data_IF_540273722946
#
_entry.id   IF_540273722946
#
_cell.length_a   1.000
_cell.length_b   1.000
_cell.length_c   1.000
_cell.angle_alpha   90.00
_cell.angle_beta   90.00
_cell.angle_gamma   90.00
#
_symmetry.space_group_name_H-M   'P 1'
#
loop_
_entity.id
_entity.type
_entity.pdbx_description
1 polymer ?
#
# COMPACT_ATOMS: atom_id res chain seq x y z
N UNK A 1 14.42 4.18 14.40
CA UNK A 1 13.96 3.78 13.08
C UNK A 1 12.78 4.32 12.63
N UNK A 2 12.41 4.54 11.60
CA UNK A 2 10.82 4.84 10.54
C UNK A 2 10.56 3.69 9.89
N UNK A 3 8.52 3.54 10.01
CA UNK A 3 7.85 2.41 9.31
C UNK A 3 7.61 3.39 8.37
N UNK A 4 6.60 2.77 6.97
CA UNK A 4 5.95 3.33 6.45
C UNK A 4 4.77 2.38 5.93
N UNK A 5 3.55 2.28 6.48
CA UNK A 5 2.53 1.78 6.09
C UNK A 5 1.62 2.08 5.17
N UNK A 6 1.43 1.03 3.97
CA UNK A 6 0.64 1.43 2.98
C UNK A 6 -0.39 0.77 2.59
N UNK A 7 -1.61 1.04 2.36
CA UNK A 7 -2.80 0.26 2.16
C UNK A 7 -2.63 -0.49 0.78
N UNK A 8 -2.94 -1.62 0.75
CA UNK A 8 -2.47 -2.49 -0.69
C UNK A 8 -3.81 -2.07 -1.71
N UNK A 9 -3.20 -1.70 -2.75
CA UNK A 9 -4.47 -1.13 -4.03
C UNK A 9 -5.88 -0.98 -3.08
N UNK A 10 -5.63 0.75 -2.56
CA UNK A 10 -6.35 1.14 -1.52
C UNK A 10 -8.14 0.99 -2.02
N UNK A 11 -8.54 1.48 -2.63
CA UNK A 11 -9.30 2.05 -3.73
C UNK A 11 -10.26 0.67 -3.76
N UNK A 12 -9.41 -0.19 -4.63
CA UNK A 12 -10.26 -1.57 -5.16
C UNK A 12 -10.49 -2.54 -3.93
N UNK A 13 -9.46 -2.13 -2.85
CA UNK A 13 -9.49 -2.87 -1.60
C UNK A 13 -10.92 -2.54 -0.80
N UNK A 14 -11.17 -0.95 -0.38
CA UNK A 14 -12.21 -1.00 -0.15
C UNK A 14 -13.55 -1.09 -1.01
N UNK A 15 -13.55 -1.06 -2.37
CA UNK A 15 -14.83 -1.61 -2.67
C UNK A 15 -15.02 -2.95 -2.65
N UNK A 16 -14.17 -3.86 -2.47
CA UNK A 16 -14.35 -5.33 -2.27
C UNK A 16 -14.68 -5.50 -0.89
N UNK A 17 -14.18 -5.02 0.02
CA UNK A 17 -14.69 -5.00 1.33
C UNK A 17 -16.06 -4.83 1.62
N UNK A 18 -17.12 -4.72 1.25
CA UNK A 18 -18.54 -4.28 0.96
C UNK A 18 -18.59 -5.78 -0.18
N UNK A 19 -17.97 -6.23 -0.84
CA UNK A 19 -18.47 -7.47 -2.04
C UNK A 19 -17.41 -8.44 -2.22
N UNK A 20 -17.76 -9.38 -1.30
CA UNK A 20 -16.98 -10.51 -1.41
C UNK A 20 -16.69 -11.06 -2.29
N UNK A 21 -17.95 -11.35 -2.92
CA UNK A 21 -18.19 -11.54 -4.32
C UNK A 21 -17.15 -11.51 -5.30
N UNK A 22 -16.33 -10.40 -5.41
CA UNK A 22 -15.10 -9.77 -5.98
C UNK A 22 -13.53 -10.43 -5.53
N UNK A 23 -13.75 -11.03 -4.22
CA UNK A 23 -12.10 -11.62 -3.88
C UNK A 23 -11.75 -12.52 -4.85
N UNK A 24 -10.44 -12.24 -5.25
CA UNK A 24 -9.70 -12.70 -6.28
C UNK A 24 -10.12 -12.83 -7.82
N UNK A 25 -11.00 -11.51 -7.62
CA UNK A 25 -11.39 -11.31 -9.40
C UNK A 25 -10.84 -9.55 -9.67
N UNK A 26 -10.35 -9.67 -10.63
CA UNK A 26 -9.65 -8.54 -11.62
C UNK A 26 -10.82 -6.78 -10.91
N UNK A 27 -10.27 -6.12 -10.60
CA UNK A 27 -11.47 -4.97 -9.84
C UNK A 27 -10.48 -3.70 -10.49
N UNK A 28 -10.67 -2.73 -11.11
CA UNK A 28 -10.27 -1.67 -11.55
C UNK A 28 -11.47 -0.15 -10.10
N UNK A 29 -10.48 1.13 -10.43
CA UNK A 29 -11.48 2.20 -9.77
C UNK A 29 -10.62 3.33 -10.52
N UNK A 30 -12.13 4.48 -11.11
CA UNK A 30 -11.84 5.03 -11.95
C UNK A 30 -11.70 6.24 -11.34
N UNK A 31 -11.22 7.72 -12.06
CA UNK A 31 -11.24 8.82 -11.14
C UNK A 31 -11.96 9.74 -10.89
N UNK A 32 -12.33 10.51 -10.62
CA UNK A 32 -13.75 11.45 -9.99
C UNK A 32 -14.65 11.72 -11.03
N UNK A 33 -14.30 12.12 -12.37
CA UNK A 33 -14.80 11.69 -13.66
C UNK A 33 -14.78 10.75 -14.83
N UNK A 34 -14.89 9.65 -14.10
CA UNK A 34 -14.68 8.62 -14.54
C UNK A 34 -13.73 8.54 -15.92
N UNK A 35 -12.52 9.23 -15.98
CA UNK A 35 -11.26 9.59 -17.42
C UNK A 35 -10.91 8.69 -17.15
N UNK A 36 -10.01 8.18 -15.97
CA UNK A 36 -8.41 7.46 -15.91
C UNK A 36 -8.71 6.32 -14.80
N UNK A 37 -7.76 5.33 -15.03
CA UNK A 37 -7.74 4.26 -14.07
C UNK A 37 -6.97 4.94 -12.74
N UNK A 38 -7.41 4.81 -11.84
CA UNK A 38 -6.70 5.07 -10.77
C UNK A 38 -6.09 4.23 -9.33
N UNK A 39 -7.74 3.10 -9.61
CA UNK A 39 -6.35 1.95 -8.58
C UNK A 39 -6.79 0.78 -9.34
N UNK A 40 -6.09 -0.43 -9.04
CA UNK A 40 -6.00 -1.58 -9.54
C UNK A 40 -5.42 -3.08 -8.96
N UNK A 41 -6.40 -3.61 -9.25
CA UNK A 41 -6.09 -5.17 -7.98
C UNK A 41 -4.79 -5.73 -8.31
N UNK A 42 -4.74 -6.72 -7.57
CA UNK A 42 -3.71 -7.45 -8.24
C UNK A 42 -3.49 -8.29 -9.47
N UNK A 43 -4.67 -8.92 -9.74
CA UNK A 43 -5.26 -9.59 -10.68
C UNK A 43 -5.35 -8.44 -12.05
N UNK A 44 -5.74 -7.66 -12.05
CA UNK A 44 -5.87 -6.20 -12.99
C UNK A 44 -4.37 -6.29 -13.37
N UNK A 45 -3.55 -5.56 -12.51
CA UNK A 45 -2.58 -5.34 -13.07
C UNK A 45 -1.72 -6.33 -13.49
N UNK A 46 -1.68 -8.03 -13.08
CA UNK A 46 -1.51 -9.02 -14.09
C UNK A 46 -1.69 -9.21 -15.40
N UNK A 47 -3.04 -8.66 -15.80
CA UNK A 47 -3.51 -8.67 -16.73
C UNK A 47 -3.06 -7.78 -17.84
N UNK A 48 -1.98 -6.69 -17.39
CA UNK A 48 -1.34 -5.85 -18.20
C UNK A 48 -2.26 -4.19 -17.93
N UNK A 49 -3.38 -4.47 -16.82
CA UNK A 49 -4.03 -3.05 -17.15
C UNK A 49 -3.06 -1.63 -16.16
N UNK A 50 -2.40 -0.72 -17.13
CA UNK A 50 -1.78 0.17 -16.68
C UNK A 50 -2.40 1.49 -15.66
N UNK A 51 -1.49 2.34 -14.41
CA UNK A 51 -1.89 3.13 -13.99
C UNK A 51 -2.00 4.39 -14.90
N UNK A 52 -2.76 5.73 -14.90
CA UNK A 52 -2.93 6.51 -14.89
C UNK A 52 -4.01 6.09 -16.38
N UNK A 53 -3.80 5.24 -16.96
CA UNK A 53 -4.22 5.31 -18.30
C UNK A 53 -6.00 5.92 -18.63
N UNK A 54 -6.07 6.60 -19.50
CA UNK A 54 -7.74 6.77 -19.80
C UNK A 54 -8.49 5.37 -19.97
N UNK A 55 -9.70 5.75 -19.44
CA UNK A 55 -10.36 4.63 -19.43
C UNK A 55 -10.82 3.87 -21.25
N UNK A 56 -11.40 5.18 -21.53
CA UNK A 56 -11.40 4.41 -23.07
C UNK A 56 -10.04 3.62 -23.60
N UNK A 57 -9.43 3.70 -23.46
CA UNK A 57 -7.61 2.84 -24.14
C UNK A 57 -8.09 1.56 -23.47
N UNK A 58 -8.53 1.09 -22.09
CA UNK A 58 -8.37 0.09 -21.53
C UNK A 58 -9.48 -0.68 -21.57
N UNK A 59 -10.87 -0.30 -22.27
CA UNK A 59 -11.91 -0.94 -22.63
C UNK A 59 -11.92 -1.94 -23.14
N UNK A 60 -11.37 -2.48 -23.97
CA UNK A 60 -10.85 -3.79 -24.93
C UNK A 60 -10.34 -4.49 -23.73
N UNK A 61 -9.41 -4.49 -23.18
CA UNK A 61 -8.73 -5.40 -22.17
C UNK A 61 -9.66 -5.70 -20.95
N UNK A 62 -10.51 -4.46 -20.67
CA UNK A 62 -11.45 -4.34 -19.37
C UNK A 62 -12.51 -5.74 -19.45
N UNK A 63 -12.84 -5.53 -20.76
CA UNK A 63 -14.12 -6.62 -22.06
C UNK A 63 -13.75 -7.77 -21.92
N UNK A 64 -12.27 -7.83 -22.26
CA UNK A 64 -11.97 -9.57 -22.73
C UNK A 64 -11.81 -10.13 -21.81
N UNK A 65 -11.27 -9.37 -20.25
CA UNK A 65 -11.13 -10.45 -18.99
C UNK A 65 -11.70 -9.64 -17.74
N UNK A 66 -13.13 -9.27 -18.24
CA UNK A 66 -14.20 -9.81 -17.23
C UNK A 66 -13.95 -8.57 -15.99
N UNK A 67 -13.43 -7.71 -16.22
CA UNK A 67 -12.98 -6.94 -14.96
C UNK A 67 -13.81 -6.14 -14.64
N UNK A 68 -14.39 -6.06 -13.16
CA UNK A 68 -14.88 -4.97 -12.71
C UNK A 68 -14.47 -3.68 -12.76
N UNK A 69 -15.77 -2.48 -12.95
CA UNK A 69 -15.18 -1.01 -12.53
C UNK A 69 -16.06 -0.40 -12.20
N UNK A 70 -15.22 0.37 -11.12
CA UNK A 70 -16.01 1.48 -10.47
C UNK A 70 -15.69 2.89 -10.47
N UNK A 71 -16.64 3.67 -10.33
CA UNK A 71 -17.05 5.14 -10.26
C UNK A 71 -15.77 5.20 -8.78
N UNK A 72 -15.44 6.03 -8.56
CA UNK A 72 -14.95 6.27 -7.03
C UNK A 72 -15.46 7.19 -6.07
N UNK A 73 -15.80 5.90 -4.81
CA UNK A 73 -16.57 6.76 -3.95
C UNK A 73 -15.65 7.39 -2.67
N UNK A 74 -15.24 8.47 -2.85
CA UNK A 74 -14.32 9.49 -1.78
C UNK A 74 -15.01 9.23 -0.10
N UNK A 75 -15.75 9.44 0.01
CA UNK A 75 -16.96 9.23 1.02
C UNK A 75 -16.58 7.99 1.76
N UNK A 76 -16.39 6.72 0.76
CA UNK A 76 -15.82 5.46 1.45
C UNK A 76 -14.93 5.16 1.91
N UNK A 77 -13.69 5.70 1.06
CA UNK A 77 -12.60 5.67 1.00
C UNK A 77 -11.64 6.33 1.92
N UNK A 78 -12.38 7.83 2.25
CA UNK A 78 -12.26 8.61 3.16
C UNK A 78 -12.65 7.67 4.60
N UNK A 79 -13.67 7.62 4.57
CA UNK A 79 -13.74 6.66 5.94
C UNK A 79 -12.81 5.49 6.76
N UNK A 80 -12.64 4.66 5.09
CA UNK A 80 -11.77 3.76 5.59
C UNK A 80 -10.33 3.92 5.83
N UNK A 81 -9.72 5.46 5.02
CA UNK A 81 -8.79 5.76 5.66
C UNK A 81 -8.42 6.10 7.21
N UNK A 82 -9.62 6.91 7.29
CA UNK A 82 -9.81 7.29 8.68
C UNK A 82 -9.15 5.93 9.70
N UNK A 83 -10.17 4.93 9.61
CA UNK A 83 -9.78 3.94 10.69
C UNK A 83 -8.85 3.05 10.35
N UNK A 84 -8.02 3.09 9.04
CA UNK A 84 -6.89 3.28 9.18
C UNK A 84 -5.89 3.78 10.13
N UNK A 85 -5.88 4.96 9.83
CA UNK A 85 -5.53 5.71 10.77
C UNK A 85 -5.27 5.81 12.29
N UNK A 86 -6.79 5.77 12.19
CA UNK A 86 -6.89 5.88 13.57
C UNK A 86 -6.48 4.44 14.17
N UNK A 87 -6.55 3.15 13.70
CA UNK A 87 -6.22 2.39 14.42
C UNK A 87 -4.39 1.97 14.64
N UNK A 88 -3.72 2.91 13.46
CA UNK A 88 -1.97 3.05 13.99
C UNK A 88 -2.05 3.80 14.73
N UNK A 89 -2.76 4.73 15.48
CA UNK A 89 -3.13 6.10 15.89
C UNK A 89 -3.17 5.37 17.66
N UNK A 90 -4.00 4.30 18.05
CA UNK A 90 -4.34 3.48 18.86
C UNK A 90 -2.76 2.75 19.45
N UNK A 91 -2.18 2.27 18.07
CA UNK A 91 -1.14 1.05 18.81
C UNK A 91 -0.20 1.80 18.96
N UNK A 92 -0.02 3.07 18.42
CA UNK A 92 1.47 3.65 17.85
C UNK A 92 1.71 4.94 18.75
N UNK A 93 0.86 5.25 19.57
CA UNK A 93 0.41 6.56 19.89
C UNK A 93 0.54 7.68 19.01
N UNK A 94 -0.61 9.04 18.93
CA UNK A 94 -1.22 10.13 18.16
C UNK A 94 0.16 10.67 17.51
N UNK A 95 1.16 11.00 18.17
CA UNK A 95 2.33 12.05 18.02
C UNK A 95 3.42 11.14 17.27
N UNK A 96 3.40 9.57 17.38
CA UNK A 96 4.16 8.94 16.31
C UNK A 96 3.36 8.65 15.24
N UNK A 97 2.23 8.92 14.61
CA UNK A 97 1.94 8.66 13.30
C UNK A 97 1.57 9.71 12.39
N UNK A 98 2.26 9.94 11.08
CA UNK A 98 2.13 11.08 10.82
C UNK A 98 1.66 10.34 9.19
N UNK A 99 0.11 10.94 8.97
CA UNK A 99 -0.67 10.91 8.16
C UNK A 99 0.07 11.50 6.38
N UNK A 100 0.72 10.55 5.73
CA UNK A 100 1.18 11.15 4.77
C UNK A 100 0.41 11.30 2.90
N UNK A 101 -0.55 10.37 3.30
CA UNK A 101 -1.68 10.27 1.89
C UNK A 101 -3.31 9.52 2.55
N UNK A 102 -3.59 9.53 1.36
CA UNK A 102 -5.10 8.91 1.96
C UNK A 102 -4.65 6.99 2.36
N UNK A 103 -3.93 6.49 1.95
CA UNK A 103 -3.61 5.39 2.14
C UNK A 103 -2.17 4.77 2.40
N UNK A 104 -1.50 6.06 3.02
CA UNK A 104 -0.19 6.15 3.48
C UNK A 104 0.19 6.76 5.05
N UNK A 105 0.87 6.21 5.66
CA UNK A 105 1.25 6.74 7.07
C UNK A 105 2.67 6.49 7.33
N UNK A 106 3.35 7.76 7.78
CA UNK A 106 4.84 7.35 8.81
C UNK A 106 4.64 7.08 10.22
N UNK A 107 5.40 6.28 10.57
CA UNK A 107 5.53 6.24 12.36
C UNK A 107 6.69 6.12 12.62
N UNK A 108 6.92 6.56 13.58
CA UNK A 108 7.97 6.75 14.54
C UNK A 108 8.23 5.75 15.61
N UNK A 109 9.49 4.74 14.95
CA UNK A 109 9.62 4.20 16.14
C UNK A 109 10.70 4.35 16.84
N UNK A 110 11.33 5.50 16.99
CA UNK A 110 12.55 5.81 18.28
C UNK A 110 12.15 5.30 19.24
N UNK A 111 10.75 5.42 19.67
CA UNK A 111 10.48 4.86 21.45
C UNK A 111 10.76 3.42 21.16
N UNK A 112 11.31 2.54 20.27
CA UNK A 112 11.00 1.33 20.36
C UNK A 112 12.59 0.43 20.16
N UNK A 113 13.39 1.16 20.96
CA UNK A 113 14.61 0.70 21.28
C UNK A 113 14.37 -0.44 21.38
N UNK A 114 15.58 -1.71 21.31
CA UNK A 114 15.65 -3.05 21.38
C UNK A 114 14.71 -3.62 21.06
N UNK A 115 13.38 -3.15 20.41
CA UNK A 115 12.09 -4.06 19.94
C UNK A 115 12.42 -4.86 19.09
N UNK A 116 12.09 -6.10 18.62
CA UNK A 116 11.83 -6.81 16.84
C UNK A 116 11.37 -5.82 16.40
N UNK A 117 11.79 -5.72 15.52
CA UNK A 117 11.49 -4.31 14.20
C UNK A 117 10.47 -5.05 13.89
N UNK A 118 10.68 -6.23 13.06
CA UNK A 118 10.17 -7.56 12.42
C UNK A 118 8.56 -7.68 13.29
N UNK A 119 8.80 -8.23 14.12
CA UNK A 119 7.31 -8.22 15.13
C UNK A 119 6.29 -7.24 14.97
N UNK A 120 7.23 -6.22 15.55
CA UNK A 120 6.31 -5.28 15.52
C UNK A 120 5.41 -4.62 14.31
N UNK A 121 6.14 -4.31 12.95
CA UNK A 121 5.66 -4.25 11.20
C UNK A 121 4.37 -5.91 11.58
N UNK A 122 4.57 -6.91 11.65
CA UNK A 122 4.04 -8.11 11.62
C UNK A 122 2.68 -7.77 12.71
N UNK A 123 3.01 -7.05 13.56
CA UNK A 123 1.50 -6.56 14.65
C UNK A 123 0.97 -5.52 13.76
N UNK A 124 1.52 -4.72 13.49
CA UNK A 124 1.00 -3.32 12.69
C UNK A 124 -0.19 -3.71 11.27
N UNK A 125 0.58 -4.24 10.84
CA UNK A 125 -0.23 -5.00 9.59
C UNK A 125 -1.15 -6.14 9.71
N UNK A 126 -1.49 -7.27 11.26
CA UNK A 126 -2.01 -8.09 11.23
C UNK A 126 -3.35 -7.08 12.01
N UNK A 127 -2.90 -6.04 12.59
CA UNK A 127 -4.15 -5.46 13.43
C UNK A 127 -5.07 -4.39 12.95
N UNK A 128 -4.39 -4.04 11.66
CA UNK A 128 -4.68 -3.25 10.74
C UNK A 128 -6.12 -3.85 10.26
N UNK A 129 -5.53 -4.82 8.95
CA UNK A 129 -6.10 -5.86 8.52
C UNK A 129 -7.17 -6.41 9.56
N UNK A 130 -7.22 -6.59 10.39
CA UNK A 130 -8.25 -7.62 11.38
C UNK A 130 -9.52 -6.41 11.83
N UNK A 131 -8.88 -5.31 12.08
CA UNK A 131 -10.04 -4.22 12.72
C UNK A 131 -10.23 -3.40 11.58
N UNK A 132 -10.11 -3.17 10.30
CA UNK A 132 -10.55 -2.63 8.95
C UNK A 132 -10.61 -3.45 7.81
N UNK A 133 -10.73 -4.62 7.96
CA UNK A 133 -10.28 -5.43 6.53
C UNK A 133 -9.47 -5.11 5.40
N UNK A 134 -8.55 -3.90 5.76
CA UNK A 134 -7.82 -3.43 4.94
C UNK A 134 -6.38 -3.81 4.54
N UNK A 135 -6.02 -4.78 3.65
CA UNK A 135 -4.45 -5.55 3.89
C UNK A 135 -3.29 -4.21 3.46
N UNK A 136 -2.65 -3.76 4.56
CA UNK A 136 -1.21 -3.14 4.49
C UNK A 136 -0.22 -3.79 4.01
N UNK A 137 0.70 -3.22 3.41
CA UNK A 137 2.60 -3.44 3.41
C UNK A 137 2.97 -2.20 4.13
N UNK A 138 4.41 -3.11 4.50
CA UNK A 138 4.79 -2.40 5.97
C UNK A 138 6.33 -2.12 5.72
N UNK A 139 6.77 -1.00 5.13
CA UNK A 139 8.52 -1.20 5.19
C UNK A 139 9.03 -0.13 6.42
N UNK A 140 10.21 -0.70 6.59
CA UNK A 140 11.01 -0.26 8.38
C UNK A 140 12.45 -0.06 7.63
N UNK A 141 12.91 1.25 8.28
CA UNK A 141 14.20 1.68 7.75
C UNK A 141 14.51 2.75 8.50
N UNK A 142 16.06 3.07 8.35
CA UNK A 142 16.30 4.57 9.66
C UNK A 142 15.89 5.70 8.83
N UNK A 143 15.46 6.17 7.60
CA UNK A 143 14.63 7.24 6.87
C UNK A 143 13.73 6.64 6.38
N UNK A 144 12.51 8.11 6.01
CA UNK A 144 11.68 7.85 5.36
C UNK A 144 11.75 7.06 3.80
N UNK A 145 12.91 7.98 3.36
CA UNK A 145 13.37 7.38 1.64
C UNK A 145 13.33 5.77 1.66
N UNK A 146 14.17 5.29 2.97
CA UNK A 146 14.55 4.08 2.81
C UNK A 146 13.16 2.97 2.78
N UNK A 147 12.20 3.52 4.40
CA UNK A 147 11.11 3.02 4.72
C UNK A 147 10.07 2.56 3.23
N UNK A 148 10.15 4.14 2.65
CA UNK A 148 9.68 3.74 1.37
C UNK A 148 10.11 2.99 -0.12
N UNK A 149 10.98 2.85 0.20
CA UNK A 149 12.03 1.64 -0.49
C UNK A 149 11.60 0.24 -0.48
N UNK A 150 12.01 -0.16 1.64
CA UNK A 150 11.46 -1.16 1.99
C UNK A 150 9.93 -1.56 1.56
N UNK A 151 9.24 -0.70 1.54
CA UNK A 151 7.85 -0.68 1.21
C UNK A 151 7.26 -1.31 -0.28
N UNK A 152 8.15 -0.48 -1.04
CA UNK A 152 7.85 -0.98 -2.07
C UNK A 152 8.51 -2.18 -2.67
N UNK A 153 9.63 -2.79 -1.77
CA UNK A 153 10.48 -4.08 -2.24
C UNK A 153 9.61 -5.26 -1.80
N UNK A 154 8.85 -4.89 -0.82
CA UNK A 154 8.20 -5.68 -0.06
C UNK A 154 7.13 -6.08 -1.28
N UNK A 155 6.35 -5.67 -1.65
CA UNK A 155 4.83 -5.46 -2.11
C UNK A 155 5.74 -6.15 -3.26
N UNK A 156 6.89 -6.01 -4.29
CA UNK A 156 7.27 -6.78 -5.17
C UNK A 156 7.46 -8.39 -5.03
N UNK A 157 7.71 -8.57 -3.65
CA UNK A 157 7.82 -10.09 -3.30
C UNK A 157 7.19 -10.58 -2.04
N UNK A 158 5.81 -10.38 -2.68
CA UNK A 158 5.00 -10.57 -1.30
C UNK A 158 4.45 -11.83 -1.09
N UNK A 159 4.87 -12.91 -1.53
CA UNK A 159 4.92 -14.27 -1.18
C UNK A 159 6.40 -14.50 -0.64
N UNK A 160 7.39 -13.75 -0.28
CA UNK A 160 7.96 -14.07 0.50
C UNK A 160 8.29 -13.25 1.17
N UNK A 161 8.03 -11.85 1.43
CA UNK A 161 8.02 -11.14 2.55
C UNK A 161 6.66 -10.75 3.42
N UNK A 162 5.95 -11.49 2.72
CA UNK A 162 4.32 -10.98 3.72
C UNK A 162 3.77 -9.86 3.71
N UNK A 163 4.88 -9.07 2.76
CA UNK A 163 4.55 -7.63 1.93
C UNK A 163 5.07 -6.09 3.67
N UNK A 164 6.11 -7.19 4.20
CA UNK A 164 6.63 -6.68 5.37
C UNK A 164 8.47 -6.94 4.69
N UNK A 165 8.89 -5.40 4.95
CA UNK A 165 10.39 -5.41 4.62
C UNK A 165 11.10 -4.41 5.92
N UNK A 166 12.35 -5.53 6.18
CA UNK A 166 12.79 -4.16 7.45
C UNK A 166 14.32 -4.36 7.13
N UNK A 167 14.76 -2.83 6.65
CA UNK A 167 16.44 -2.19 6.36
C UNK A 167 16.77 -1.65 7.20
N UNK A 168 17.08 -2.73 8.76
CA UNK A 168 17.98 -2.22 9.85
C UNK A 168 19.41 -2.34 9.90
N UNK A 169 19.96 -2.90 9.19
CA UNK A 169 21.11 -3.03 8.90
C UNK A 169 22.13 -2.26 7.70
N UNK A 170 23.36 -2.33 7.69
CA UNK A 170 23.99 -1.23 6.60
C UNK A 170 23.94 -2.27 5.08
N UNK A 171 24.25 -3.45 5.71
CA UNK A 171 24.12 -4.70 4.65
C UNK A 171 22.82 -4.94 3.66
N UNK A 172 21.77 -5.00 4.42
CA UNK A 172 20.31 -5.01 3.85
C UNK A 172 20.29 -3.44 3.01
N UNK A 173 20.30 -2.90 3.52
CA UNK A 173 20.07 -1.44 2.88
C UNK A 173 20.96 -1.15 1.28
N UNK A 174 22.23 -1.83 1.68
CA UNK A 174 22.81 -1.54 0.40
C UNK A 174 22.72 -2.35 -0.56
N UNK A 175 22.10 -3.66 -0.26
CA UNK A 175 21.44 -4.47 -1.24
C UNK A 175 20.20 -4.08 -1.62
N UNK A 176 19.19 -3.64 -0.67
CA UNK A 176 18.11 -2.96 -1.28
C UNK A 176 18.17 -1.87 -2.49
N UNK A 177 19.24 -1.06 -2.02
CA UNK A 177 19.60 0.50 -3.04
C UNK A 177 20.49 -0.19 -4.57
N UNK A 178 20.90 -1.29 -4.41
CA UNK A 178 21.67 -1.64 -5.70
C UNK A 178 20.58 -2.46 -6.55
N UNK A 179 19.66 -3.01 -5.81
CA UNK A 179 18.37 -3.88 -7.04
C UNK A 179 17.32 -3.32 -7.12
N UNK A 180 17.66 -1.54 -7.00
CA UNK A 180 17.00 -0.39 -7.22
C UNK A 180 17.10 0.59 -8.09
N UNK A 181 16.39 1.20 -9.74
CA UNK A 181 16.54 1.83 -10.62
C UNK A 181 16.48 3.36 -9.73
N UNK A 182 17.54 4.22 -9.69
CA UNK A 182 17.27 5.40 -9.23
C UNK A 182 16.66 6.39 -9.10
N UNK A 183 15.90 6.50 -10.40
CA UNK A 183 14.33 7.31 -10.76
C UNK A 183 12.79 5.78 -9.99
N UNK A 184 13.51 5.18 -10.03
CA UNK A 184 12.49 4.44 -7.99
C UNK A 184 12.59 4.77 -6.97
N UNK A 185 13.39 5.53 -6.80
CA UNK A 185 14.03 6.38 -5.32
C UNK A 185 12.61 7.35 -4.96
N UNK A 186 12.13 7.16 -3.85
CA UNK A 186 10.97 8.30 -3.47
C UNK A 186 11.58 9.48 -3.12
N UNK A 187 11.13 10.27 -4.04
CA UNK A 187 11.78 12.14 -4.25
C UNK A 187 13.01 12.55 -5.06
N UNK A 188 13.08 11.07 -5.92
CA UNK A 188 14.32 11.37 -6.93
C UNK A 188 13.40 11.59 -8.21
N UNK A 189 12.65 10.71 -8.64
CA UNK A 189 11.72 11.12 -10.02
C UNK A 189 12.19 10.73 -11.27
N UNK A 190 12.02 11.29 -12.44
CA UNK A 190 12.55 11.14 -13.52
C UNK A 190 12.78 12.48 -14.25
#
# INVERSE_FOLDING_TARGET
>A
MKAIVDCNNFYCSCERLFKPQLENKPVVVLSNNDGCIISRSDESKKLGVAMAVPYFQAQSLIKENDIEVFSSNYNLYGDLSWRVMETLRIMMGEKNVEVYSVDEAFIDLSLLDGADLLQVAKQIRETVEQWTGIKVSVGVAPTKVLAKLANRLSKKEKHRTDCIMVLDTEEKIVSALQLTPVGDIWGVGR
#
